data_IF_109316409865
#
_entry.id   IF_109316409865
#
_cell.length_a   1.000
_cell.length_b   1.000
_cell.length_c   1.000
_cell.angle_alpha   90.00
_cell.angle_beta   90.00
_cell.angle_gamma   90.00
#
_symmetry.space_group_name_H-M   'P 1'
#
loop_
_entity.id
_entity.type
_entity.pdbx_description
1 polymer ?
#
# COMPACT_ATOMS: atom_id res chain seq x y z
N UNK A 1 22.92 -54.18 41.39
CA UNK A 1 23.67 -53.17 40.30
C UNK A 1 23.67 -53.57 38.55
N UNK A 2 23.70 -52.79 37.93
CA UNK A 2 23.32 -53.07 36.86
C UNK A 2 24.20 -53.68 35.88
N UNK A 3 23.81 -54.92 35.74
CA UNK A 3 24.46 -55.94 34.63
C UNK A 3 25.26 -55.61 33.50
N UNK A 4 26.19 -55.04 33.62
CA UNK A 4 27.12 -54.45 32.60
C UNK A 4 27.29 -55.81 31.64
N UNK A 5 27.48 -56.86 31.71
CA UNK A 5 27.45 -58.52 30.89
C UNK A 5 26.51 -58.07 29.95
N UNK A 6 26.01 -57.32 29.51
CA UNK A 6 24.93 -57.14 28.39
C UNK A 6 25.13 -56.46 27.77
N UNK A 7 25.87 -55.14 27.64
CA UNK A 7 26.37 -54.14 26.88
C UNK A 7 27.44 -55.20 25.86
N UNK A 8 27.17 -55.36 24.32
CA UNK A 8 27.81 -55.83 23.44
C UNK A 8 29.03 -54.43 23.34
N UNK A 9 30.64 -54.38 23.72
CA UNK A 9 31.34 -53.72 23.26
C UNK A 9 32.12 -53.63 22.28
N UNK A 10 31.81 -54.47 21.63
CA UNK A 10 32.77 -55.00 20.17
C UNK A 10 33.33 -53.77 19.53
N UNK A 11 33.57 -54.00 18.68
CA UNK A 11 34.78 -52.68 18.07
C UNK A 11 33.57 -52.10 16.61
N UNK A 12 33.06 -53.17 16.60
CA UNK A 12 31.72 -53.12 15.35
C UNK A 12 30.58 -52.02 16.09
N UNK A 13 30.09 -52.53 17.27
CA UNK A 13 29.39 -51.78 17.88
C UNK A 13 29.74 -49.96 18.36
N UNK A 14 31.07 -49.79 18.52
CA UNK A 14 31.41 -48.69 18.69
C UNK A 14 31.76 -47.95 17.62
N UNK A 15 31.99 -48.52 16.20
CA UNK A 15 32.42 -47.92 15.17
C UNK A 15 31.03 -47.31 14.46
N UNK A 16 29.75 -48.41 14.74
CA UNK A 16 28.63 -47.93 14.29
C UNK A 16 28.23 -46.94 14.86
N UNK A 17 28.61 -46.55 16.10
CA UNK A 17 28.10 -45.62 17.12
C UNK A 17 28.89 -44.14 16.31
N UNK A 18 30.06 -44.45 16.18
CA UNK A 18 30.64 -43.16 15.85
C UNK A 18 30.78 -42.87 14.47
N UNK A 19 30.35 -43.96 13.60
CA UNK A 19 29.64 -43.35 12.67
C UNK A 19 28.38 -42.31 12.36
N UNK A 20 27.42 -42.86 13.51
CA UNK A 20 26.20 -42.58 13.18
C UNK A 20 26.35 -40.99 14.08
N UNK A 21 26.79 -40.77 15.21
CA UNK A 21 27.59 -39.40 15.75
C UNK A 21 28.03 -38.49 14.90
N UNK A 22 28.90 -39.39 14.08
CA UNK A 22 29.85 -38.27 13.28
C UNK A 22 28.26 -37.46 12.14
N UNK A 23 27.54 -38.45 11.56
CA UNK A 23 26.78 -37.99 10.67
C UNK A 23 25.90 -37.65 10.64
N UNK A 24 25.49 -37.39 12.40
CA UNK A 24 24.75 -36.48 13.06
C UNK A 24 24.85 -35.01 13.08
N UNK A 25 26.47 -35.22 13.65
CA UNK A 25 27.52 -33.80 13.74
C UNK A 25 27.27 -33.09 12.65
N UNK A 26 27.84 -33.53 11.49
CA UNK A 26 27.98 -33.25 9.90
C UNK A 26 27.12 -32.92 9.61
N UNK A 27 25.44 -33.26 9.74
CA UNK A 27 24.00 -33.13 9.45
C UNK A 27 23.68 -31.47 9.57
N UNK A 28 23.83 -31.34 11.48
CA UNK A 28 23.59 -30.42 12.03
C UNK A 28 24.67 -29.41 11.44
N UNK A 29 25.92 -29.54 11.26
CA UNK A 29 27.28 -28.28 10.82
C UNK A 29 26.34 -27.79 9.28
N UNK A 30 26.33 -28.65 8.22
CA UNK A 30 25.62 -28.25 7.44
C UNK A 30 24.23 -27.65 7.42
N UNK A 31 23.49 -27.68 8.23
CA UNK A 31 21.63 -27.25 8.29
C UNK A 31 22.47 -25.88 9.59
N UNK A 32 23.55 -25.65 10.02
CA UNK A 32 23.27 -24.48 11.09
C UNK A 32 24.34 -23.31 9.90
N UNK A 33 25.24 -24.14 9.02
CA UNK A 33 25.67 -23.02 7.76
C UNK A 33 25.18 -23.17 7.15
N UNK A 34 24.25 -23.42 5.99
CA UNK A 34 23.24 -23.70 5.28
C UNK A 34 21.68 -22.43 5.78
N UNK A 35 21.64 -22.50 6.70
CA UNK A 35 20.58 -21.64 8.07
C UNK A 35 21.11 -20.43 7.60
N UNK A 36 22.60 -19.73 7.87
CA UNK A 36 23.70 -18.61 8.35
C UNK A 36 23.53 -18.10 6.99
N UNK A 37 23.67 -19.21 6.27
CA UNK A 37 24.01 -18.70 4.40
C UNK A 37 22.96 -18.13 4.22
N UNK A 38 21.87 -18.72 4.11
CA UNK A 38 20.30 -18.21 3.69
C UNK A 38 19.57 -17.16 4.63
N UNK A 39 20.16 -16.89 5.71
CA UNK A 39 19.95 -15.59 6.61
C UNK A 39 20.91 -14.32 6.21
N UNK A 40 21.98 -14.63 6.00
CA UNK A 40 23.27 -13.78 5.88
C UNK A 40 22.68 -12.56 4.80
N UNK A 41 21.42 -12.55 3.60
CA UNK A 41 21.11 -11.10 3.42
C UNK A 41 19.78 -10.52 3.45
N UNK A 42 19.33 -11.37 4.72
CA UNK A 42 18.02 -10.32 5.05
C UNK A 42 18.08 -9.40 5.93
N UNK A 43 19.37 -8.96 6.07
CA UNK A 43 19.63 -7.74 6.92
C UNK A 43 20.03 -6.47 6.05
N UNK A 44 20.89 -7.08 5.34
CA UNK A 44 21.27 -5.62 4.09
C UNK A 44 20.05 -5.74 3.29
N UNK A 45 19.19 -7.03 2.67
CA UNK A 45 18.36 -6.32 1.95
C UNK A 45 16.95 -5.94 2.69
N UNK A 46 17.01 -5.93 3.89
CA UNK A 46 16.09 -5.08 5.13
C UNK A 46 16.35 -3.53 4.90
N UNK A 47 17.84 -3.42 5.01
CA UNK A 47 18.61 -2.18 5.02
C UNK A 47 18.82 -1.43 4.23
N UNK A 48 18.40 -2.22 2.50
CA UNK A 48 18.18 -1.65 1.71
C UNK A 48 17.28 -1.10 1.51
N UNK A 49 15.87 -1.45 1.72
CA UNK A 49 14.48 -1.47 1.78
C UNK A 49 14.14 -0.18 2.40
N UNK A 50 14.42 -0.16 3.24
CA UNK A 50 15.00 1.19 4.63
C UNK A 50 15.33 2.41 3.95
N UNK A 51 16.55 2.27 3.08
CA UNK A 51 17.03 3.49 2.26
C UNK A 51 16.20 4.07 1.38
N UNK A 52 15.81 2.86 0.57
CA UNK A 52 14.66 3.23 -0.19
C UNK A 52 13.54 3.93 -0.24
N UNK A 53 13.31 3.54 1.01
CA UNK A 53 11.51 4.11 1.69
C UNK A 53 11.97 5.76 2.58
N UNK A 54 12.91 6.08 2.93
CA UNK A 54 13.33 7.08 3.62
C UNK A 54 13.90 8.08 1.86
N UNK A 55 14.78 7.86 1.39
CA UNK A 55 14.77 8.09 0.04
C UNK A 55 13.40 8.74 -1.09
N UNK A 56 12.49 8.00 -1.22
CA UNK A 56 11.05 8.25 -1.55
C UNK A 56 10.11 9.05 -0.75
N UNK A 57 10.11 8.93 0.67
CA UNK A 57 9.60 9.69 1.43
C UNK A 57 10.05 11.57 1.25
N UNK A 58 11.52 11.39 1.16
CA UNK A 58 12.55 12.45 0.96
C UNK A 58 12.14 13.28 -0.37
N UNK A 59 11.39 12.46 -1.77
CA UNK A 59 11.34 12.92 -2.79
C UNK A 59 9.99 13.55 -2.96
N UNK A 60 9.13 12.64 -1.96
CA UNK A 60 7.59 12.93 -2.20
C UNK A 60 7.50 14.68 -1.40
N UNK A 61 8.20 14.77 -0.18
CA UNK A 61 8.11 15.62 0.28
C UNK A 61 8.61 16.97 -0.39
N UNK A 62 9.61 17.07 -0.65
CA UNK A 62 10.30 17.96 -2.11
C UNK A 62 8.87 18.21 -3.35
N UNK A 63 8.39 16.83 -3.92
CA UNK A 63 7.34 17.24 -4.64
C UNK A 63 6.39 18.13 -4.35
N UNK A 64 5.82 17.92 -2.99
CA UNK A 64 4.31 18.57 -2.48
C UNK A 64 5.18 19.73 -2.34
N UNK A 65 6.26 19.95 -1.87
CA UNK A 65 6.45 21.45 -1.70
C UNK A 65 6.41 21.71 -2.99
N UNK A 66 7.24 21.34 -4.23
CA UNK A 66 7.22 22.25 -5.25
C UNK A 66 5.73 22.30 -5.64
N UNK A 67 5.03 21.42 -5.74
CA UNK A 67 3.31 21.79 -5.61
C UNK A 67 2.73 22.44 -4.89
N UNK A 68 3.05 22.82 -4.26
CA UNK A 68 2.36 24.07 -3.36
C UNK A 68 2.63 25.48 -3.75
N UNK A 69 4.94 25.20 -3.81
CA UNK A 69 4.76 26.70 -4.76
C UNK A 69 4.38 27.40 -5.82
N UNK A 70 4.19 25.62 -6.26
CA UNK A 70 3.20 26.16 -8.04
C UNK A 70 2.21 26.18 -7.99
N UNK A 71 1.42 25.83 -6.80
CA UNK A 71 -0.39 26.15 -7.08
C UNK A 71 -0.83 27.10 -5.92
N UNK A 72 0.68 28.01 -5.58
CA UNK A 72 -0.24 28.88 -4.83
C UNK A 72 -0.48 30.35 -5.21
N UNK A 73 -1.97 30.39 -4.60
CA UNK A 73 -3.18 30.86 -5.13
C UNK A 73 -2.74 32.73 -5.94
N UNK A 74 -1.57 33.27 -5.40
CA UNK A 74 -0.90 34.22 -5.91
C UNK A 74 -0.56 34.09 -7.78
N UNK A 75 0.47 32.70 -7.36
CA UNK A 75 1.13 32.22 -8.64
C UNK A 75 0.13 31.72 -9.69
N UNK A 76 -0.95 30.84 -9.27
CA UNK A 76 -1.64 30.36 -10.26
C UNK A 76 -2.68 31.57 -10.87
N UNK A 77 -2.92 33.24 -9.88
CA UNK A 77 -3.88 33.74 -10.52
C UNK A 77 -2.86 34.69 -11.50
N UNK A 78 -1.47 34.99 -11.57
CA UNK A 78 -0.55 35.48 -12.07
C UNK A 78 -0.08 34.78 -13.50
N UNK A 79 -0.41 33.40 -13.42
CA UNK A 79 -0.14 32.66 -14.80
C UNK A 79 -1.41 32.80 -15.26
N UNK A 80 -3.11 32.82 -14.70
CA UNK A 80 -3.57 32.83 -15.21
C UNK A 80 -4.04 34.10 -16.09
N UNK A 81 -3.67 35.05 -15.57
CA UNK A 81 -3.61 36.57 -15.85
C UNK A 81 -2.83 36.73 -17.23
N UNK A 82 -1.38 36.11 -17.25
CA UNK A 82 -0.41 35.71 -18.06
C UNK A 82 -0.88 34.98 -19.80
N UNK A 83 -1.68 34.63 -19.35
CA UNK A 83 -2.48 33.52 -19.99
C UNK A 83 -3.98 34.45 -20.50
N UNK A 84 -4.15 35.43 -20.54
CA UNK A 84 -5.29 36.35 -20.81
C UNK A 84 -6.83 36.10 -20.06
N UNK A 85 -6.61 35.31 -18.95
CA UNK A 85 -7.79 35.06 -18.13
C UNK A 85 -8.19 36.24 -17.48
N UNK A 86 -9.68 36.85 -17.37
CA UNK A 86 -9.88 37.99 -16.60
C UNK A 86 -10.23 37.30 -15.40
N UNK A 87 -10.56 38.48 -14.19
CA UNK A 87 -11.49 38.26 -12.90
C UNK A 87 -13.14 38.23 -13.14
N UNK A 88 -14.17 37.41 -12.89
CA UNK A 88 -15.05 37.62 -13.22
C UNK A 88 -15.79 38.43 -12.57
N UNK A 89 -15.23 39.32 -11.49
CA UNK A 89 -15.96 40.34 -10.78
C UNK A 89 -15.22 41.64 -11.61
N UNK A 90 -14.51 41.71 -12.43
CA UNK A 90 -13.98 42.78 -13.30
C UNK A 90 -14.79 42.32 -15.00
N UNK A 91 -15.11 41.19 -15.31
CA UNK A 91 -16.16 40.92 -16.44
C UNK A 91 -17.17 42.01 -16.76
N UNK A 92 -17.13 42.12 -18.27
CA UNK A 92 -18.69 42.99 -18.48
C UNK A 92 -19.30 41.97 -18.29
N UNK A 93 -20.41 42.19 -17.29
CA UNK A 93 -21.81 41.22 -16.85
C UNK A 93 -22.47 41.67 -18.20
N UNK A 94 -22.51 40.66 -19.59
CA UNK A 94 -23.95 40.83 -20.31
C UNK A 94 -24.97 40.38 -19.54
N UNK A 95 -25.53 40.95 -19.73
CA UNK A 95 -27.23 40.85 -19.45
C UNK A 95 -28.22 40.25 -20.43
N UNK A 96 -27.42 39.03 -21.32
CA UNK A 96 -28.49 38.19 -21.79
C UNK A 96 -29.66 37.57 -21.39
N UNK A 97 -30.64 38.56 -22.29
CA UNK A 97 -32.07 38.44 -22.22
C UNK A 97 -32.86 36.72 -22.95
N UNK A 98 -32.76 36.03 -21.84
CA UNK A 98 -32.88 34.60 -22.11
C UNK A 98 -34.65 34.56 -22.80
N UNK A 99 -34.28 34.17 -23.94
CA UNK A 99 -35.87 33.94 -24.81
C UNK A 99 -36.41 33.11 -24.07
N UNK A 100 -38.10 33.30 -23.90
CA UNK A 100 -38.57 32.45 -23.15
C UNK A 100 -38.80 31.01 -23.79
N UNK A 101 -38.31 30.10 -23.54
CA UNK A 101 -38.77 29.03 -24.24
C UNK A 101 -40.30 28.78 -23.95
N UNK A 102 -41.16 28.11 -24.75
CA UNK A 102 -42.23 27.71 -24.43
C UNK A 102 -42.66 26.55 -23.38
N UNK A 103 -42.47 27.03 -21.78
CA UNK A 103 -43.32 25.50 -21.44
C UNK A 103 -43.55 24.56 -22.31
N UNK A 104 -43.50 22.98 -21.71
CA UNK A 104 -44.15 22.01 -22.01
C UNK A 104 -45.71 22.29 -21.66
N UNK A 105 -46.32 21.72 -22.65
CA UNK A 105 -48.30 21.52 -21.93
C UNK A 105 -47.98 20.94 -20.46
N UNK A 106 -48.96 21.01 -19.65
CA UNK A 106 -48.94 20.86 -18.62
C UNK A 106 -49.58 18.92 -18.65
N UNK A 107 -48.85 18.06 -17.99
CA UNK A 107 -49.40 17.29 -18.26
C UNK A 107 -50.56 16.51 -17.15
N UNK A 108 -51.78 15.97 -17.73
CA UNK A 108 -53.02 15.87 -17.15
C UNK A 108 -53.01 14.70 -16.17
N UNK A 109 -53.37 14.87 -14.78
CA UNK A 109 -53.32 13.51 -13.69
C UNK A 109 -54.08 12.15 -14.29
N UNK A 110 -53.62 11.22 -14.86
CA UNK A 110 -54.44 9.80 -14.78
C UNK A 110 -54.88 9.03 -13.76
N UNK A 111 -55.09 9.42 -12.67
CA UNK A 111 -54.79 8.51 -11.36
C UNK A 111 -55.67 9.20 -10.68
N UNK A 112 -57.13 8.27 -10.10
CA UNK A 112 -58.12 8.75 -8.78
C UNK A 112 -57.69 7.26 -8.14
N UNK A 113 -56.72 7.85 -7.30
CA UNK A 113 -55.97 7.55 -5.92
C UNK A 113 -57.34 7.43 -5.21
N UNK A 114 -57.65 6.08 -5.13
CA UNK A 114 -58.76 5.38 -3.58
C UNK A 114 -57.92 5.17 -2.14
N UNK A 115 -57.79 6.05 -1.49
CA UNK A 115 -57.37 5.67 -0.54
C UNK A 115 -57.88 4.94 0.81
N UNK A 116 -57.92 3.87 0.64
CA UNK A 116 -58.64 3.30 1.86
C UNK A 116 -57.78 3.55 3.48
N UNK A 117 -58.26 4.38 4.40
CA UNK A 117 -57.54 4.55 5.53
C UNK A 117 -58.57 3.05 6.43
N UNK A 118 -57.47 2.33 7.17
CA UNK A 118 -58.08 1.52 7.89
C UNK A 118 -57.56 2.45 9.62
N UNK A 119 -58.07 2.79 10.77
CA UNK A 119 -57.82 3.19 11.78
C UNK A 119 -57.56 1.76 12.65
N UNK A 120 -56.96 1.59 13.75
CA UNK A 120 -56.83 0.78 15.11
C UNK A 120 -56.39 1.48 16.23
#
# INVERSE_FOLDING_TARGET
MPDLSRLDVSVATWRARAVRYLAIYLALALLLVGARALTQDVRPTLRAAQDREAALTTERDELELRVQTLTGSARVRDWAFANGMRRFAGSTTTTGRFGAVPLPDPLIPRTTLEVQTEWK
#
